data_IF_337556821817
#
_entry.id   IF_337556821817
#
_cell.length_a   1.000
_cell.length_b   1.000
_cell.length_c   1.000
_cell.angle_alpha   90.00
_cell.angle_beta   90.00
_cell.angle_gamma   90.00
#
_symmetry.space_group_name_H-M   'P 1'
#
loop_
_entity.id
_entity.type
_entity.pdbx_description
1 polymer ?
#
# COMPACT_ATOMS: atom_id res chain seq x y z
N UNK A 1 3.26 22.96 -14.50
CA UNK A 1 3.72 21.97 -12.92
C UNK A 1 5.14 22.68 -13.22
N UNK A 2 5.68 23.02 -12.25
CA UNK A 2 6.98 23.59 -12.23
C UNK A 2 8.08 22.75 -11.14
N UNK A 3 7.54 21.51 -10.87
CA UNK A 3 8.22 20.82 -9.64
C UNK A 3 8.94 20.81 -8.68
N UNK A 4 8.58 22.05 -8.59
CA UNK A 4 9.41 22.70 -6.87
C UNK A 4 8.75 22.75 -5.73
N UNK A 5 8.70 21.49 -5.02
CA UNK A 5 7.35 21.58 -3.92
C UNK A 5 8.60 22.04 -2.96
N UNK A 6 8.14 22.95 -2.02
CA UNK A 6 8.40 23.67 -0.77
C UNK A 6 9.39 23.38 0.13
N UNK A 7 11.18 23.64 0.14
CA UNK A 7 11.52 22.68 0.84
C UNK A 7 11.20 21.80 2.15
N UNK A 8 10.55 22.69 2.53
CA UNK A 8 9.55 21.71 4.09
C UNK A 8 8.77 20.58 3.54
N UNK A 9 8.35 20.60 2.26
CA UNK A 9 7.43 19.57 1.71
C UNK A 9 7.84 18.28 1.40
N UNK A 10 9.49 18.90 0.76
CA UNK A 10 10.25 17.88 0.87
C UNK A 10 10.88 17.44 2.24
N UNK A 11 11.08 18.07 2.85
CA UNK A 11 11.97 17.51 4.13
C UNK A 11 10.63 16.19 5.10
N UNK A 12 9.31 16.76 4.82
CA UNK A 12 7.80 16.26 4.93
C UNK A 12 8.45 14.84 4.31
N UNK A 13 7.98 14.70 3.17
CA UNK A 13 7.99 13.52 2.74
C UNK A 13 8.88 12.53 2.52
N UNK A 14 10.46 13.00 3.21
CA UNK A 14 11.75 12.66 3.29
C UNK A 14 11.65 11.55 4.93
N UNK A 15 11.25 12.19 5.72
CA UNK A 15 10.52 12.10 7.09
C UNK A 15 9.87 10.97 6.79
N UNK A 16 8.14 11.53 6.49
CA UNK A 16 7.35 10.64 6.12
C UNK A 16 8.09 8.91 5.93
N UNK A 17 8.45 9.00 4.48
CA UNK A 17 9.57 7.88 3.87
C UNK A 17 10.07 6.69 5.02
N UNK A 18 11.31 7.55 5.55
CA UNK A 18 11.97 7.50 6.97
C UNK A 18 10.96 6.16 7.78
N UNK A 19 9.95 7.24 8.38
CA UNK A 19 9.04 6.58 9.25
C UNK A 19 8.24 5.47 8.97
N UNK A 20 8.15 5.53 7.73
CA UNK A 20 7.56 3.99 7.05
C UNK A 20 8.52 2.72 6.72
N UNK A 21 9.39 3.12 6.44
CA UNK A 21 10.96 2.10 6.42
C UNK A 21 11.56 1.56 8.05
N UNK A 22 11.15 2.40 8.98
CA UNK A 22 11.67 2.10 9.85
C UNK A 22 10.52 0.82 10.77
N UNK A 23 9.46 1.79 10.66
CA UNK A 23 7.72 0.68 11.08
C UNK A 23 8.29 -0.70 10.49
N UNK A 24 8.36 -1.07 8.84
CA UNK A 24 8.22 -1.90 8.24
C UNK A 24 9.25 -2.76 8.59
N UNK A 25 10.28 -1.88 8.83
CA UNK A 25 11.98 -3.12 9.09
C UNK A 25 11.15 -3.87 10.53
N UNK A 26 11.16 -2.64 11.70
CA UNK A 26 10.41 -3.21 12.65
C UNK A 26 9.52 -4.86 12.96
N UNK A 27 8.04 -4.18 11.77
CA UNK A 27 7.12 -5.25 12.00
C UNK A 27 8.10 -6.72 10.98
N UNK A 28 8.74 -6.58 10.55
CA UNK A 28 9.01 -7.82 9.57
C UNK A 28 10.13 -8.44 10.48
N UNK A 29 11.05 -7.89 11.37
CA UNK A 29 11.68 -8.20 12.38
C UNK A 29 10.95 -9.20 13.44
N UNK A 30 10.18 -8.15 13.99
CA UNK A 30 8.29 -9.22 14.87
C UNK A 30 8.27 -10.34 14.05
N UNK A 31 8.19 -10.30 12.96
CA UNK A 31 6.97 -11.54 12.49
C UNK A 31 8.24 -12.39 11.87
N UNK A 32 9.56 -11.98 12.26
CA UNK A 32 10.43 -13.41 12.18
C UNK A 32 10.66 -14.12 13.07
N UNK A 33 10.32 -13.44 14.10
CA UNK A 33 10.66 -14.03 15.68
C UNK A 33 8.89 -14.45 16.14
N UNK A 34 8.01 -14.02 15.58
CA UNK A 34 6.55 -14.97 15.83
C UNK A 34 5.40 -14.82 14.73
N UNK A 35 5.90 -15.93 13.73
CA UNK A 35 5.75 -16.53 12.55
C UNK A 35 3.95 -17.04 12.84
N UNK A 36 3.26 -16.44 12.18
CA UNK A 36 1.37 -16.30 12.20
C UNK A 36 1.07 -16.22 10.76
N UNK A 37 -0.36 -16.01 10.32
CA UNK A 37 -1.30 -15.80 9.06
C UNK A 37 -1.13 -14.85 8.41
N UNK A 38 -0.48 -13.96 8.24
CA UNK A 38 -0.33 -12.75 7.54
C UNK A 38 0.28 -12.99 6.28
N UNK A 39 0.00 -11.97 5.59
CA UNK A 39 0.66 -11.53 3.94
C UNK A 39 2.45 -11.73 4.61
N UNK A 40 2.61 -10.90 5.51
CA UNK A 40 4.16 -10.84 5.50
C UNK A 40 4.66 -12.07 5.28
N UNK A 41 4.08 -13.45 6.47
CA UNK A 41 4.65 -14.43 6.42
C UNK A 41 4.71 -14.96 4.96
N UNK A 42 3.61 -15.17 4.43
CA UNK A 42 3.69 -15.55 2.84
C UNK A 42 4.66 -15.04 1.82
N UNK A 43 5.06 -13.46 2.53
CA UNK A 43 6.22 -12.87 1.15
C UNK A 43 7.71 -13.74 1.54
N UNK A 44 7.50 -13.43 3.17
CA UNK A 44 8.60 -14.66 3.74
C UNK A 44 9.06 -15.74 3.02
N UNK A 45 7.88 -16.61 2.97
CA UNK A 45 7.94 -17.82 2.57
C UNK A 45 7.92 -18.07 1.48
N UNK A 46 7.50 -17.10 0.44
CA UNK A 46 7.58 -16.84 -1.61
C UNK A 46 9.12 -17.41 -1.70
N UNK A 47 9.23 -18.68 -1.64
CA UNK A 47 10.51 -19.67 -2.18
C UNK A 47 10.05 -19.25 -4.32
N UNK A 48 11.18 -18.73 -4.59
CA UNK A 48 11.33 -18.45 -5.99
C UNK A 48 12.66 -19.66 -5.68
N UNK A 49 12.66 -20.84 -6.99
CA UNK A 49 13.67 -21.51 -6.85
C UNK A 49 14.96 -21.39 -6.86
N UNK A 50 15.31 -21.35 -5.50
CA UNK A 50 16.85 -20.96 -4.35
C UNK A 50 17.02 -19.79 -3.96
N UNK A 51 16.18 -19.00 -4.12
CA UNK A 51 16.33 -17.30 -3.90
C UNK A 51 15.47 -17.24 -2.87
N UNK A 52 15.62 -16.59 -1.80
CA UNK A 52 14.93 -15.74 -0.51
C UNK A 52 15.37 -14.37 -1.26
N UNK A 53 14.41 -13.40 -0.60
CA UNK A 53 14.09 -12.20 -0.56
C UNK A 53 14.97 -11.83 0.31
N UNK A 54 16.22 -11.03 0.08
CA UNK A 54 17.33 -10.16 0.91
C UNK A 54 16.18 -9.16 2.03
N UNK A 55 16.39 -8.33 3.41
CA UNK A 55 15.71 -7.56 4.04
C UNK A 55 15.23 -6.71 3.52
N UNK A 56 15.90 -5.90 2.65
CA UNK A 56 15.97 -4.82 1.83
C UNK A 56 14.94 -5.03 0.71
N UNK A 57 14.64 -6.20 -0.51
CA UNK A 57 13.85 -6.60 -1.40
C UNK A 57 12.58 -6.89 -0.67
N UNK A 58 12.56 -6.94 0.74
CA UNK A 58 11.14 -7.61 1.09
C UNK A 58 10.66 -6.26 1.50
N UNK A 59 11.30 -5.28 1.97
CA UNK A 59 10.80 -4.28 2.29
C UNK A 59 10.45 -3.50 1.04
N UNK A 60 11.18 -3.71 0.03
CA UNK A 60 10.60 -2.80 -1.02
C UNK A 60 9.27 -3.51 -1.44
N UNK A 61 9.23 -4.90 -1.69
CA UNK A 61 7.78 -5.18 -1.88
C UNK A 61 6.90 -5.04 -0.56
N UNK A 62 6.70 -4.26 0.35
CA UNK A 62 6.02 -4.01 0.86
C UNK A 62 5.43 -2.63 0.48
N UNK A 63 6.52 -2.03 0.98
CA UNK A 63 5.93 -0.55 0.14
C UNK A 63 5.44 -0.70 -0.96
N UNK A 64 5.86 -1.33 -2.10
CA UNK A 64 5.47 -1.44 -2.92
C UNK A 64 3.54 -1.75 -3.05
N UNK A 65 3.44 -3.09 -2.42
CA UNK A 65 2.45 -3.30 -2.20
C UNK A 65 1.35 -2.69 -1.60
N UNK A 66 1.33 -1.91 -0.38
CA UNK A 66 1.06 -0.92 0.61
C UNK A 66 0.74 0.21 -0.25
N UNK A 67 1.64 1.21 -1.03
CA UNK A 67 1.54 2.15 -1.79
C UNK A 67 0.67 1.89 -2.94
N UNK A 68 0.61 1.12 -3.66
CA UNK A 68 -0.12 0.98 -5.09
C UNK A 68 -1.39 0.15 -4.41
N UNK A 69 -1.78 -0.57 -3.10
CA UNK A 69 -3.00 -0.90 -2.54
C UNK A 69 -3.81 -0.02 -2.16
N UNK A 70 -3.20 1.29 -1.43
CA UNK A 70 -3.82 2.46 -0.91
C UNK A 70 -3.99 3.59 -1.85
N UNK A 71 -3.31 3.91 -2.85
CA UNK A 71 -3.22 4.88 -3.99
C UNK A 71 -4.42 4.33 -4.54
N UNK A 72 -4.39 2.88 -5.41
CA UNK A 72 -5.57 2.99 -6.70
C UNK A 72 -6.62 2.42 -5.36
N UNK A 73 -6.74 1.59 -4.32
CA UNK A 73 -8.75 1.56 -3.80
C UNK A 73 -8.97 3.20 -3.52
N UNK A 74 -8.34 3.72 -2.69
CA UNK A 74 -8.95 5.03 -2.66
C UNK A 74 -9.23 5.75 -3.43
N UNK A 75 -8.76 5.72 -4.74
CA UNK A 75 -8.82 6.78 -5.91
C UNK A 75 -9.95 5.79 -5.99
N UNK A 76 -10.23 4.37 -6.46
CA UNK A 76 -11.51 3.44 -7.39
C UNK A 76 -13.12 3.83 -6.27
N UNK A 77 -12.56 4.07 -4.71
CA UNK A 77 -13.79 3.69 -3.85
C UNK A 77 -14.55 5.35 -4.24
N UNK A 78 -13.57 6.37 -4.02
CA UNK A 78 -13.54 7.70 -4.19
C UNK A 78 -14.51 8.10 -5.43
N UNK A 79 -13.97 7.84 -6.52
CA UNK A 79 -14.49 7.45 -7.70
C UNK A 79 -15.64 7.16 -8.17
N UNK A 80 -15.83 5.75 -7.59
CA UNK A 80 -17.27 5.37 -7.21
C UNK A 80 -18.04 5.84 -6.94
N UNK A 81 -17.93 6.74 -5.64
CA UNK A 81 -18.79 6.65 -5.29
C UNK A 81 -19.39 8.60 -5.45
N UNK A 82 -18.31 9.19 -5.99
CA UNK A 82 -18.49 10.34 -6.31
C UNK A 82 -19.62 10.40 -7.70
N UNK A 83 -19.80 9.27 -8.68
CA UNK A 83 -20.22 9.05 -9.86
C UNK A 83 -21.58 8.47 -9.35
N UNK A 84 -21.74 7.48 -8.51
CA UNK A 84 -23.17 7.37 -7.87
C UNK A 84 -23.72 8.61 -7.41
N UNK A 85 -22.86 9.70 -6.56
CA UNK A 85 -23.89 10.84 -5.99
C UNK A 85 -23.89 11.77 -7.24
N UNK A 86 -22.79 11.60 -8.16
CA UNK A 86 -23.81 12.91 -9.21
C UNK A 86 -24.50 12.02 -10.35
N UNK A 87 -24.54 11.03 -10.50
CA UNK A 87 -25.72 10.43 -11.45
C UNK A 87 -26.33 9.52 -10.52
N UNK A 88 -28.05 9.65 -10.42
CA UNK A 88 -28.92 8.78 -8.95
C UNK A 88 -28.97 7.69 -10.43
N UNK A 89 -29.27 7.66 -11.38
CA UNK A 89 -29.49 6.71 -12.39
C UNK A 89 -28.98 5.21 -12.51
N UNK A 90 -27.02 5.60 -11.96
CA UNK A 90 -26.12 4.73 -11.41
C UNK A 90 -26.55 3.75 -10.56
N UNK A 91 -26.90 4.37 -9.63
CA UNK A 91 -27.41 4.05 -8.16
C UNK A 91 -28.25 2.95 -8.09
N UNK A 92 -29.82 3.48 -9.03
CA UNK A 92 -30.77 2.69 -9.53
C UNK A 92 -30.44 1.05 -9.87
N UNK A 93 -29.50 1.15 -11.28
CA UNK A 93 -28.88 0.14 -11.51
C UNK A 93 -28.04 -0.59 -10.31
N UNK A 94 -27.05 -0.21 -9.83
CA UNK A 94 -26.86 -1.17 -8.78
C UNK A 94 -28.24 -2.03 -7.74
N UNK A 95 -29.00 -0.71 -7.41
CA UNK A 95 -29.97 -1.49 -6.72
C UNK A 95 -30.71 -2.74 -7.22
N UNK A 96 -30.84 -2.78 -8.87
CA UNK A 96 -31.44 -4.00 -9.55
C UNK A 96 -30.87 -4.86 -9.56
N UNK A 97 -29.76 -5.02 -9.24
CA UNK A 97 -28.28 -5.98 -9.57
C UNK A 97 -27.85 -7.02 -8.24
N UNK A 98 -29.11 -6.61 -7.21
CA UNK A 98 -28.65 -7.46 -6.08
C UNK A 98 -30.27 -8.42 -5.95
#
# INVERSE_FOLDING_TARGET
>A
MDGTLPADDWRKSQNSSLALASYFTELIDERKRRPGMVLVNQLIDTRKKDRRLDPVELLGMYLLLLVAGHETTTNLIGNGFYSLLRDRSKMKELDRDR
#
